data_IF_375940355424
#
_entry.id   IF_375940355424
#
_cell.length_a   1.000
_cell.length_b   1.000
_cell.length_c   1.000
_cell.angle_alpha   90.00
_cell.angle_beta   90.00
_cell.angle_gamma   90.00
#
_symmetry.space_group_name_H-M   'P 1'
#
loop_
_entity.id
_entity.type
_entity.pdbx_description
1 polymer ?
#
# COMPACT_ATOMS: atom_id res chain seq x y z
N UNK A 1 -13.40 18.72 -1.52
CA UNK A 1 -14.38 18.18 -0.97
C UNK A 1 -14.39 16.32 -0.94
N UNK A 2 -13.55 15.46 -1.86
CA UNK A 2 -13.66 14.03 -1.63
C UNK A 2 -12.46 14.14 -0.83
N UNK A 3 -11.73 14.42 -0.58
CA UNK A 3 -10.76 13.87 0.96
C UNK A 3 -11.48 14.04 2.04
N UNK A 4 -12.25 14.97 2.11
CA UNK A 4 -12.68 15.84 3.76
C UNK A 4 -13.71 14.77 4.05
N UNK A 5 -14.26 14.09 3.04
CA UNK A 5 -15.34 13.50 3.33
C UNK A 5 -14.70 11.63 3.97
N UNK A 6 -13.58 11.86 4.12
CA UNK A 6 -12.49 10.32 4.39
C UNK A 6 -11.53 11.13 5.67
N UNK A 7 -11.89 11.94 5.86
CA UNK A 7 -11.36 12.42 7.49
C UNK A 7 -9.80 12.83 6.97
N UNK A 8 -9.27 12.93 5.59
CA UNK A 8 -7.95 13.76 5.23
C UNK A 8 -7.87 15.28 5.12
N UNK A 9 -7.99 15.99 6.11
CA UNK A 9 -7.83 17.06 5.41
C UNK A 9 -6.76 17.49 4.28
N UNK A 10 -7.06 18.07 3.40
CA UNK A 10 -6.32 18.41 2.03
C UNK A 10 -4.81 18.69 2.54
N UNK A 11 -5.07 19.60 3.74
CA UNK A 11 -4.24 20.74 4.38
C UNK A 11 -2.99 20.00 5.08
N UNK A 12 -3.33 18.32 5.20
CA UNK A 12 -2.61 17.79 6.38
C UNK A 12 -1.47 16.98 5.37
N UNK A 13 0.24 17.10 5.78
CA UNK A 13 1.26 16.56 5.70
C UNK A 13 1.38 15.27 5.43
N UNK A 14 2.03 14.24 4.75
CA UNK A 14 1.88 13.22 4.72
C UNK A 14 2.87 12.66 5.58
N UNK A 15 3.77 13.16 6.36
CA UNK A 15 4.62 13.24 7.32
C UNK A 15 3.78 12.96 8.70
N UNK A 16 2.41 13.75 8.80
CA UNK A 16 1.92 14.08 10.08
C UNK A 16 0.76 12.71 10.19
N UNK A 17 0.60 12.00 8.89
CA UNK A 17 -0.28 10.84 8.47
C UNK A 17 0.21 9.68 9.12
N UNK A 18 1.74 9.57 8.47
CA UNK A 18 2.72 8.36 8.91
C UNK A 18 2.83 8.40 10.53
N UNK A 19 3.35 10.06 11.06
CA UNK A 19 3.27 9.79 12.65
C UNK A 19 2.42 9.30 13.47
N UNK A 20 1.21 9.97 13.36
CA UNK A 20 0.08 9.56 13.57
C UNK A 20 -0.34 7.60 13.89
N UNK A 21 0.11 7.45 12.65
CA UNK A 21 0.07 5.92 12.12
C UNK A 21 0.73 5.06 13.22
N UNK A 22 1.97 5.94 13.10
CA UNK A 22 3.41 5.03 14.63
C UNK A 22 2.81 5.09 15.60
N UNK A 23 1.97 6.83 16.22
CA UNK A 23 1.73 6.34 17.49
C UNK A 23 -0.25 5.18 17.52
N UNK A 24 -0.91 5.80 16.73
CA UNK A 24 -2.11 4.95 17.05
C UNK A 24 -2.19 3.78 16.82
N UNK A 25 -1.21 3.55 15.53
CA UNK A 25 -1.85 2.05 14.91
C UNK A 25 -0.75 0.47 14.97
N UNK A 26 0.46 1.39 14.86
CA UNK A 26 1.54 0.27 14.83
C UNK A 26 1.90 -0.77 16.30
N UNK A 27 1.68 -0.01 17.66
CA UNK A 27 2.17 -0.40 18.40
C UNK A 27 1.26 -1.81 19.31
N UNK A 28 -0.59 -1.48 18.12
CA UNK A 28 -1.43 -2.75 18.13
C UNK A 28 -1.06 -4.00 17.35
N UNK A 29 0.13 -4.27 16.53
CA UNK A 29 0.41 -4.57 15.78
C UNK A 29 1.13 -6.07 16.08
N UNK A 30 1.87 -7.16 15.53
CA UNK A 30 2.65 -8.52 15.83
C UNK A 30 3.85 -7.75 15.19
N UNK A 31 3.61 -7.00 14.46
CA UNK A 31 4.89 -6.65 13.82
C UNK A 31 5.73 -5.20 13.52
N UNK A 32 5.54 -4.79 15.16
CA UNK A 32 5.61 -2.88 15.31
C UNK A 32 6.94 -3.01 15.36
N UNK A 33 7.48 -3.35 15.44
CA UNK A 33 9.26 -3.39 15.56
C UNK A 33 9.66 -2.65 14.03
N UNK A 34 9.57 -3.70 13.52
CA UNK A 34 9.44 -3.57 11.84
C UNK A 34 9.08 -2.56 11.12
N UNK A 35 7.96 -2.49 11.49
CA UNK A 35 6.65 -1.86 10.63
C UNK A 35 7.79 -0.21 11.27
N UNK A 36 7.50 0.09 12.90
CA UNK A 36 8.07 1.75 12.97
C UNK A 36 9.55 1.67 12.23
N UNK A 37 10.37 1.08 11.97
CA UNK A 37 12.06 0.98 11.66
C UNK A 37 11.79 1.11 9.80
N UNK A 38 10.78 0.49 9.55
CA UNK A 38 10.42 0.76 8.08
C UNK A 38 9.70 2.21 7.51
N UNK A 39 8.64 2.78 8.78
CA UNK A 39 7.84 4.34 8.59
C UNK A 39 8.53 5.33 9.04
N UNK A 40 9.76 5.03 9.96
CA UNK A 40 10.51 5.94 9.97
C UNK A 40 11.85 6.38 9.45
N UNK A 41 12.14 5.22 8.96
CA UNK A 41 13.32 5.68 7.44
C UNK A 41 12.33 6.10 6.34
N UNK A 42 10.42 6.13 6.37
CA UNK A 42 10.10 6.63 5.05
C UNK A 42 10.37 7.90 5.63
N UNK A 43 10.11 8.17 6.94
CA UNK A 43 9.75 9.73 6.94
C UNK A 43 10.99 10.58 6.58
N UNK A 44 12.16 10.07 6.35
CA UNK A 44 13.59 10.90 5.59
C UNK A 44 13.18 11.23 4.32
N UNK A 45 12.05 10.65 3.81
CA UNK A 45 11.83 11.05 2.09
C UNK A 45 11.24 11.98 1.21
N UNK A 46 11.50 12.90 0.69
CA UNK A 46 11.03 14.24 0.77
C UNK A 46 9.33 14.30 0.04
N UNK A 47 8.90 12.97 -0.38
CA UNK A 47 7.67 12.67 -0.54
C UNK A 47 6.87 12.75 0.73
N UNK A 48 7.29 12.74 1.72
CA UNK A 48 6.63 13.04 3.13
C UNK A 48 6.33 14.39 3.65
N UNK A 49 6.86 15.47 2.83
CA UNK A 49 6.72 17.19 3.40
C UNK A 49 5.65 17.46 2.66
N UNK A 50 5.09 16.96 1.57
CA UNK A 50 4.58 16.97 0.69
C UNK A 50 2.69 17.08 1.05
N UNK A 51 2.06 17.64 1.46
CA UNK A 51 0.46 17.65 1.53
C UNK A 51 0.00 16.52 1.29
N UNK A 52 -0.93 15.33 1.67
CA UNK A 52 -1.85 14.25 0.79
C UNK A 52 -2.79 14.75 -0.42
N UNK A 53 -3.25 15.57 -0.36
CA UNK A 53 -3.89 16.62 -1.75
C UNK A 53 -2.18 16.31 -2.88
N UNK A 54 -1.56 16.69 -2.43
CA UNK A 54 -0.72 16.88 -3.65
C UNK A 54 -0.14 15.40 -3.94
N UNK A 55 0.00 14.46 -2.90
CA UNK A 55 0.78 12.87 -2.94
C UNK A 55 -0.09 12.40 -4.41
N UNK A 56 -1.49 12.68 -4.32
CA UNK A 56 -2.80 11.91 -5.02
C UNK A 56 -2.66 12.84 -6.83
N UNK A 57 -2.81 13.74 -7.00
CA UNK A 57 -2.51 14.60 -7.98
C UNK A 57 -1.47 15.92 -8.51
N UNK A 58 -0.38 14.61 -9.19
CA UNK A 58 0.88 15.42 -9.51
C UNK A 58 1.04 15.82 -10.93
N UNK A 59 0.22 17.01 -11.77
CA UNK A 59 0.02 17.32 -13.03
C UNK A 59 0.99 16.93 -13.75
N UNK A 60 1.11 16.27 -14.97
CA UNK A 60 2.01 15.82 -15.69
C UNK A 60 3.61 16.35 -15.60
N UNK A 61 4.01 17.51 -15.20
CA UNK A 61 5.83 17.84 -14.93
C UNK A 61 6.15 17.55 -13.69
N UNK A 62 5.39 17.36 -12.66
CA UNK A 62 5.84 16.60 -11.36
C UNK A 62 5.47 15.44 -10.60
N UNK A 63 6.47 14.84 -10.38
CA UNK A 63 6.20 13.04 -9.90
C UNK A 63 6.30 13.29 -8.40
N UNK A 64 5.55 12.44 -7.51
CA UNK A 64 5.53 11.95 -6.66
C UNK A 64 6.57 11.39 -5.57
N UNK A 65 7.78 10.93 -6.54
CA UNK A 65 9.04 10.06 -5.87
C UNK A 65 10.27 10.31 -7.11
N UNK A 66 9.68 11.51 -8.10
CA UNK A 66 11.08 12.22 -9.03
C UNK A 66 11.06 11.24 -9.71
N UNK A 67 10.78 10.16 -9.91
CA UNK A 67 10.65 9.01 -10.93
C UNK A 67 9.88 8.95 -11.97
N UNK A 68 10.31 8.97 -13.13
CA UNK A 68 9.67 8.29 -14.35
C UNK A 68 8.86 7.05 -14.43
N UNK A 69 7.96 6.92 -14.66
CA UNK A 69 7.95 5.35 -15.11
C UNK A 69 8.72 4.60 -16.33
N UNK A 70 9.33 5.15 -17.28
CA UNK A 70 10.23 4.78 -17.70
C UNK A 70 11.43 4.30 -17.21
N UNK A 71 11.91 5.25 -16.15
CA UNK A 71 13.26 4.85 -15.66
C UNK A 71 12.48 3.82 -14.58
N UNK A 72 11.51 3.94 -13.79
CA UNK A 72 10.94 2.80 -13.05
C UNK A 72 11.07 0.95 -13.60
N UNK A 73 10.42 1.17 -15.05
CA UNK A 73 10.43 0.03 -15.88
C UNK A 73 12.12 -0.53 -15.94
N UNK A 74 12.72 0.38 -16.51
CA UNK A 74 14.20 0.10 -16.86
C UNK A 74 14.77 -0.48 -15.79
N UNK A 75 14.62 -0.37 -14.55
CA UNK A 75 15.27 0.08 -12.89
C UNK A 75 14.68 -1.60 -12.94
N UNK A 76 13.62 -2.00 -13.02
CA UNK A 76 12.76 -3.47 -12.00
C UNK A 76 13.55 -4.20 -13.57
N UNK A 77 13.46 -4.14 -14.88
CA UNK A 77 14.44 -5.09 -15.21
C UNK A 77 15.57 -5.33 -15.24
N UNK A 78 16.32 -4.45 -14.81
CA UNK A 78 17.53 -4.44 -14.21
C UNK A 78 17.69 -5.83 -13.43
N UNK A 79 17.02 -5.18 -12.08
CA UNK A 79 16.67 -6.01 -10.69
C UNK A 79 16.26 -7.29 -11.16
N UNK A 80 15.77 -7.42 -11.85
CA UNK A 80 14.75 -8.65 -12.29
C UNK A 80 15.47 -9.55 -12.69
N UNK A 81 16.72 -9.58 -13.70
CA UNK A 81 17.90 -9.95 -14.31
C UNK A 81 19.16 -10.45 -13.09
N UNK A 82 19.10 -9.38 -12.11
CA UNK A 82 20.18 -9.51 -11.48
C UNK A 82 19.85 -10.22 -9.93
N UNK A 83 18.02 -10.23 -10.19
CA UNK A 83 17.97 -11.63 -9.10
C UNK A 83 17.04 -13.32 -9.64
N UNK A 84 17.72 -13.01 -11.11
CA UNK A 84 17.65 -14.22 -11.79
C UNK A 84 15.88 -14.94 -12.10
N UNK A 85 14.74 -13.69 -12.09
CA UNK A 85 13.66 -13.87 -11.45
C UNK A 85 12.54 -13.34 -13.19
N UNK A 86 13.12 -14.02 -13.90
CA UNK A 86 12.66 -13.59 -15.62
C UNK A 86 11.08 -13.55 -15.49
N UNK A 87 10.77 -14.61 -15.11
CA UNK A 87 8.91 -14.16 -15.03
C UNK A 87 7.95 -13.43 -14.25
N UNK A 88 9.25 -12.32 -13.32
CA UNK A 88 7.86 -11.42 -12.67
C UNK A 88 8.05 -10.06 -12.97
N UNK A 89 6.85 -9.52 -13.10
CA UNK A 89 6.07 -8.52 -13.52
C UNK A 89 6.02 -7.22 -12.72
N UNK A 90 6.32 -6.37 -12.91
CA UNK A 90 5.71 -4.96 -11.88
C UNK A 90 4.49 -5.26 -11.11
N UNK A 91 3.39 -4.92 -11.70
CA UNK A 91 1.82 -5.77 -11.15
C UNK A 91 2.02 -6.46 -10.60
N UNK A 92 2.83 -7.54 -10.60
CA UNK A 92 3.03 -8.58 -9.66
C UNK A 92 3.54 -8.13 -8.37
N UNK A 93 4.02 -7.11 -8.04
CA UNK A 93 4.04 -6.05 -6.66
C UNK A 93 2.54 -6.19 -5.64
N UNK A 94 1.92 -5.68 -6.63
CA UNK A 94 0.35 -5.07 -6.27
C UNK A 94 -0.67 -6.20 -5.87
N UNK A 95 -0.25 -7.92 -6.68
CA UNK A 95 -0.62 -8.39 -6.60
C UNK A 95 -0.17 -9.66 -5.49
N UNK A 96 1.42 -9.53 -5.13
CA UNK A 96 1.71 -10.14 -3.77
C UNK A 96 0.93 -9.04 -2.46
N UNK A 97 0.87 -7.79 -2.43
CA UNK A 97 0.40 -7.12 -1.17
C UNK A 97 -0.92 -6.98 -1.35
N UNK A 98 -1.72 -7.49 -2.15
CA UNK A 98 -3.48 -7.69 -1.72
C UNK A 98 -3.40 -8.84 -1.43
N UNK A 99 -2.96 -10.21 -1.82
CA UNK A 99 -2.69 -11.66 -1.52
C UNK A 99 -2.52 -11.91 0.41
N UNK A 100 -1.27 -10.71 0.85
CA UNK A 100 -1.18 -10.00 2.27
C UNK A 100 -1.71 -9.88 2.42
N UNK A 101 -2.68 -8.84 2.35
CA UNK A 101 -3.34 -7.68 3.00
C UNK A 101 -4.89 -8.82 3.29
N UNK A 102 -4.88 -9.48 2.48
CA UNK A 102 -6.43 -10.58 2.78
C UNK A 102 -6.23 -11.47 3.90
N UNK A 103 -5.06 -11.54 3.60
CA UNK A 103 -5.01 -12.79 5.30
C UNK A 103 -5.44 -11.86 7.07
N UNK A 104 -5.64 -10.25 6.84
CA UNK A 104 -5.53 -9.20 7.71
C UNK A 104 -7.01 -8.76 7.87
N UNK A 105 -7.45 -8.50 6.92
CA UNK A 105 -8.47 -7.61 6.24
C UNK A 105 -9.64 -8.25 5.90
N UNK A 106 -10.99 -7.67 5.49
CA UNK A 106 -12.25 -8.91 4.78
C UNK A 106 -11.98 -8.08 3.43
N UNK A 107 -12.56 -8.76 2.59
CA UNK A 107 -12.53 -8.59 1.14
C UNK A 107 -13.48 -7.14 0.93
N UNK A 108 -14.37 -6.66 1.54
CA UNK A 108 -15.14 -5.41 1.40
C UNK A 108 -13.86 -3.90 1.71
N UNK A 109 -13.02 -4.12 2.65
CA UNK A 109 -12.06 -3.75 3.08
C UNK A 109 -10.86 -3.84 2.62
N UNK A 110 -10.34 -4.78 1.70
CA UNK A 110 -9.60 -4.95 0.61
C UNK A 110 -10.20 -4.18 -0.61
N UNK A 111 -10.87 -3.89 -0.97
CA UNK A 111 -12.00 -3.42 -2.15
C UNK A 111 -11.49 -2.00 -2.17
N UNK A 112 -11.78 -1.27 -0.64
CA UNK A 112 -11.44 0.11 -0.63
C UNK A 112 -10.32 0.24 -0.65
N UNK A 113 -9.18 -0.19 -0.08
CA UNK A 113 -7.80 -0.43 -0.32
C UNK A 113 -7.59 -0.06 -1.25
N UNK A 114 -7.60 -1.53 -1.67
CA UNK A 114 -7.36 -1.21 -3.57
C UNK A 114 -8.07 -0.46 -4.07
N UNK A 115 -8.87 0.22 -4.53
CA UNK A 115 -9.39 0.92 -5.43
C UNK A 115 -10.28 0.01 -6.49
N UNK A 116 -10.52 -1.67 -6.24
CA UNK A 116 -11.07 -2.00 -6.97
C UNK A 116 -12.93 -1.76 -7.30
N UNK A 117 -13.35 -1.86 -7.90
CA UNK A 117 -14.49 -1.36 -8.29
C UNK A 117 -15.36 -2.63 -8.17
N UNK A 118 -14.81 -3.55 -8.99
CA UNK A 118 -15.33 -4.70 -8.68
C UNK A 118 -15.07 -5.90 -8.38
N UNK A 119 -15.68 -6.29 -7.63
CA UNK A 119 -15.04 -7.03 -5.99
C UNK A 119 -14.66 -8.65 -6.69
N UNK A 120 -15.14 -9.38 -7.10
CA UNK A 120 -15.13 -10.49 -7.99
C UNK A 120 -13.57 -10.79 -8.34
N UNK A 121 -12.69 -9.90 -8.76
CA UNK A 121 -11.80 -10.05 -9.14
C UNK A 121 -10.60 -10.23 -7.69
N UNK A 122 -11.27 -9.64 -6.48
CA UNK A 122 -10.49 -9.67 -5.02
C UNK A 122 -10.71 -11.29 -4.81
N UNK A 123 -12.24 -11.83 -4.40
CA UNK A 123 -12.84 -12.91 -4.40
C UNK A 123 -11.80 -13.80 -4.73
N UNK A 124 -11.85 -13.90 -6.07
CA UNK A 124 -11.42 -15.16 -7.02
C UNK A 124 -9.86 -15.08 -7.45
N UNK A 125 -9.17 -13.88 -7.03
CA UNK A 125 -7.91 -13.43 -7.11
C UNK A 125 -6.63 -13.88 -5.64
N UNK A 126 -7.43 -13.19 -4.97
CA UNK A 126 -6.98 -13.30 -3.50
C UNK A 126 -7.38 -13.47 -1.76
N UNK A 127 -8.53 -13.68 -2.24
CA UNK A 127 -9.14 -14.02 -1.02
C UNK A 127 -9.24 -15.39 -1.39
N UNK A 128 -8.19 -16.50 -1.12
CA UNK A 128 -8.23 -17.62 -0.07
C UNK A 128 -7.92 -17.86 1.13
N UNK A 129 -9.53 -18.28 1.82
CA UNK A 129 -9.03 -18.34 3.10
C UNK A 129 -8.30 -19.66 3.98
N UNK A 130 -7.98 -19.73 4.74
CA UNK A 130 -8.02 -20.96 4.87
C UNK A 130 -9.53 -21.83 5.68
N UNK A 131 -10.06 -22.80 4.98
CA UNK A 131 -11.04 -23.33 5.25
C UNK A 131 -11.45 -24.07 6.96
N UNK A 132 -10.05 -24.59 7.27
CA UNK A 132 -10.16 -24.40 8.94
C UNK A 132 -10.18 -23.67 9.64
N UNK A 133 -9.61 -22.28 9.23
CA UNK A 133 -9.43 -21.27 10.02
C UNK A 133 -10.88 -20.75 10.12
N UNK A 134 -11.41 -20.84 8.81
CA UNK A 134 -13.14 -20.40 8.89
C UNK A 134 -13.99 -21.42 9.46
N UNK A 135 -13.58 -22.63 9.83
CA UNK A 135 -14.70 -23.53 10.64
C UNK A 135 -14.38 -23.06 12.27
N UNK A 136 -13.23 -22.75 12.62
CA UNK A 136 -13.14 -22.29 14.15
C UNK A 136 -14.28 -21.21 14.17
N UNK A 137 -14.54 -20.04 13.23
CA UNK A 137 -15.49 -19.07 13.15
C UNK A 137 -17.05 -19.37 13.66
N UNK A 138 -17.67 -20.40 13.22
CA UNK A 138 -18.53 -20.95 13.25
C UNK A 138 -18.81 -21.97 15.17
N UNK A 139 -18.32 -21.80 15.72
CA UNK A 139 -17.97 -22.35 16.97
C UNK A 139 -18.62 -21.44 18.34
#
# INVERSE_FOLDING_TARGET
MELQSQGLQPDTLFSDVIKRYLNEITPTKRGEKHEFNRLNRFLRHPVTDKYISDVSRIGDEELCFDIKSSVLDATFRKLKKLAEREYLHFHDTRREALTRLSKKVDVMTLAKISGHKDISILQNVYYAPDMAEVAELLD
#
